data_IF_402506501155
#
_entry.id   IF_402506501155
#
_cell.length_a   1.000
_cell.length_b   1.000
_cell.length_c   1.000
_cell.angle_alpha   90.00
_cell.angle_beta   90.00
_cell.angle_gamma   90.00
#
_symmetry.space_group_name_H-M   'P 1'
#
loop_
_entity.id
_entity.type
_entity.pdbx_description
1 polymer ?
#
# COMPACT_ATOMS: atom_id res chain seq x y z
N UNK A 1 -3.51 -12.17 9.66
CA UNK A 1 -3.01 -13.52 10.32
C UNK A 1 -3.52 -14.98 10.68
N UNK A 2 -4.77 -14.04 10.85
CA UNK A 2 -5.90 -15.53 11.44
C UNK A 2 -6.79 -16.16 10.69
N UNK A 3 -6.87 -15.63 9.12
CA UNK A 3 -7.48 -16.80 8.06
C UNK A 3 -6.95 -17.57 7.33
N UNK A 4 -5.95 -17.08 6.97
CA UNK A 4 -5.17 -17.79 6.15
C UNK A 4 -4.45 -19.18 7.41
N UNK A 5 -4.08 -18.66 8.26
CA UNK A 5 -3.77 -19.91 9.95
C UNK A 5 -5.10 -20.82 9.58
N UNK A 6 -6.50 -20.14 10.04
CA UNK A 6 -7.59 -21.34 10.59
C UNK A 6 -7.74 -21.96 8.74
N UNK A 7 -7.60 -21.62 8.01
CA UNK A 7 -7.69 -22.61 6.63
C UNK A 7 -6.41 -23.43 6.51
N UNK A 8 -5.20 -22.92 7.05
CA UNK A 8 -3.64 -23.83 7.11
C UNK A 8 -4.36 -24.93 8.54
N UNK A 9 -4.39 -24.70 9.57
CA UNK A 9 -4.60 -25.64 10.63
C UNK A 9 -6.06 -26.30 10.82
N UNK A 10 -7.15 -26.47 9.83
CA UNK A 10 -8.19 -27.07 9.55
C UNK A 10 -7.81 -28.08 8.02
N UNK A 11 -6.91 -27.48 7.49
CA UNK A 11 -6.18 -28.65 6.39
C UNK A 11 -5.38 -29.72 7.15
N UNK A 12 -4.57 -28.91 8.61
CA UNK A 12 -3.87 -29.82 8.86
C UNK A 12 -4.47 -30.64 10.22
N UNK A 13 -5.75 -30.50 10.28
CA UNK A 13 -6.31 -31.47 11.23
C UNK A 13 -6.25 -31.11 12.49
N UNK A 14 -5.85 -29.74 12.60
CA UNK A 14 -5.14 -28.92 14.08
C UNK A 14 -7.08 -28.00 14.56
N UNK A 15 -8.31 -28.83 14.98
CA UNK A 15 -8.81 -27.70 15.10
C UNK A 15 -10.17 -28.47 16.05
N UNK A 16 -11.09 -27.39 16.55
CA UNK A 16 -12.42 -28.44 16.95
C UNK A 16 -13.25 -29.38 16.05
N UNK A 17 -13.28 -30.05 16.64
CA UNK A 17 -14.39 -31.45 15.93
C UNK A 17 -15.75 -30.78 15.50
N UNK A 18 -15.91 -29.05 15.57
CA UNK A 18 -17.44 -28.96 15.29
C UNK A 18 -17.06 -27.50 14.37
N UNK A 19 -15.95 -27.40 13.84
CA UNK A 19 -16.49 -26.14 12.71
C UNK A 19 -16.08 -27.06 11.06
N UNK A 20 -17.32 -26.87 10.87
CA UNK A 20 -17.67 -27.38 9.03
C UNK A 20 -16.99 -26.39 8.36
N UNK A 21 -16.62 -26.92 7.02
CA UNK A 21 -15.55 -26.01 5.94
C UNK A 21 -16.68 -24.84 5.34
N UNK A 22 -17.76 -25.16 5.21
CA UNK A 22 -18.73 -24.22 4.73
C UNK A 22 -18.75 -23.04 6.16
N UNK A 23 -19.15 -23.27 7.17
CA UNK A 23 -18.66 -22.18 7.84
C UNK A 23 -17.31 -21.46 8.20
N UNK A 24 -16.24 -21.62 8.10
CA UNK A 24 -14.79 -21.19 7.53
C UNK A 24 -14.80 -20.34 6.96
N UNK A 25 -15.02 -21.34 5.47
CA UNK A 25 -14.80 -20.53 4.38
C UNK A 25 -16.23 -19.25 3.87
N UNK A 26 -17.68 -19.27 4.50
CA UNK A 26 -18.08 -18.08 4.65
C UNK A 26 -18.26 -17.47 5.65
N UNK A 27 -17.14 -17.19 6.41
CA UNK A 27 -16.85 -15.85 7.48
C UNK A 27 -15.54 -15.56 6.95
N UNK A 28 -14.91 -16.24 6.28
CA UNK A 28 -13.68 -15.68 5.78
C UNK A 28 -14.23 -15.11 4.73
N UNK A 29 -15.05 -15.34 3.45
CA UNK A 29 -15.78 -14.35 2.57
C UNK A 29 -16.10 -13.38 2.98
N UNK A 30 -16.94 -13.09 4.50
CA UNK A 30 -17.44 -11.92 5.00
C UNK A 30 -16.52 -10.81 5.35
N UNK A 31 -15.82 -12.06 6.24
CA UNK A 31 -14.81 -10.61 7.06
C UNK A 31 -13.66 -10.32 6.59
N UNK A 32 -12.92 -10.54 5.07
CA UNK A 32 -11.98 -10.43 4.65
C UNK A 32 -12.52 -8.68 3.92
N UNK A 33 -13.34 -8.84 2.98
CA UNK A 33 -13.68 -7.39 2.12
C UNK A 33 -14.26 -6.36 3.04
N UNK A 34 -15.20 -6.98 4.10
CA UNK A 34 -15.43 -6.22 5.21
C UNK A 34 -14.29 -4.96 6.20
N UNK A 35 -12.91 -6.45 6.81
CA UNK A 35 -12.20 -5.61 7.26
C UNK A 35 -11.45 -4.66 6.26
N UNK A 36 -11.35 -5.16 4.94
CA UNK A 36 -10.82 -3.98 4.21
C UNK A 36 -11.82 -2.65 3.74
N UNK A 37 -12.78 -3.00 3.77
CA UNK A 37 -13.64 -1.86 3.97
C UNK A 37 -13.46 -0.73 5.05
N UNK A 38 -13.30 -1.41 5.97
CA UNK A 38 -13.31 -0.29 7.80
C UNK A 38 -11.78 0.11 7.58
N UNK A 39 -11.14 -0.56 7.65
CA UNK A 39 -9.65 -0.29 8.13
C UNK A 39 -9.05 0.50 6.67
N UNK A 40 -9.30 -0.28 5.54
CA UNK A 40 -8.38 -0.06 4.50
C UNK A 40 -8.25 1.36 3.41
N UNK A 41 -9.59 1.97 3.37
CA UNK A 41 -10.14 3.26 3.04
C UNK A 41 -8.91 4.45 4.43
N UNK A 42 -9.20 3.98 5.65
CA UNK A 42 -8.43 4.73 6.18
C UNK A 42 -7.07 4.83 6.25
N UNK A 43 -6.51 3.43 6.00
CA UNK A 43 -4.68 3.52 5.91
C UNK A 43 -4.34 4.15 4.09
N UNK A 44 -5.26 3.71 2.93
CA UNK A 44 -5.18 4.59 2.05
C UNK A 44 -5.17 5.46 2.27
N UNK A 45 -6.15 5.99 2.63
CA UNK A 45 -6.86 7.95 2.60
C UNK A 45 -5.41 8.26 2.85
N UNK A 46 -5.05 7.80 4.45
CA UNK A 46 -4.00 8.79 5.04
C UNK A 46 -2.68 8.38 4.11
N UNK A 47 -2.09 7.31 3.68
CA UNK A 47 -1.04 7.05 3.12
C UNK A 47 -1.51 8.21 1.56
N UNK A 48 -2.47 8.87 0.63
CA UNK A 48 -2.81 9.51 -0.19
C UNK A 48 -2.56 10.97 0.41
N UNK A 49 -2.92 11.42 1.62
CA UNK A 49 -3.04 12.57 2.15
C UNK A 49 -1.28 12.82 2.81
N UNK A 50 -0.92 11.89 3.02
CA UNK A 50 1.18 12.06 3.33
C UNK A 50 1.43 12.20 2.29
N UNK A 51 1.23 11.64 0.94
CA UNK A 51 1.66 11.98 -0.25
C UNK A 51 1.43 13.13 -0.85
N UNK A 52 0.42 13.54 -0.84
CA UNK A 52 -0.21 15.01 -1.12
C UNK A 52 0.86 15.72 -0.26
N UNK A 53 0.27 15.96 0.57
CA UNK A 53 1.06 17.07 1.78
C UNK A 53 2.85 16.93 1.31
N UNK A 54 3.25 15.84 0.86
CA UNK A 54 4.82 15.66 0.62
C UNK A 54 5.11 16.52 -0.83
N UNK A 55 4.37 16.16 -1.63
CA UNK A 55 4.16 16.78 -3.29
C UNK A 55 3.78 18.08 -3.24
N UNK A 56 3.15 18.88 -2.18
CA UNK A 56 2.83 20.18 -2.30
C UNK A 56 3.44 20.60 -1.21
N UNK A 57 4.45 20.04 -0.43
CA UNK A 57 5.50 20.90 0.12
C UNK A 57 6.84 20.55 -0.87
N UNK A 58 7.10 19.90 -1.34
CA UNK A 58 8.59 19.95 -1.85
C UNK A 58 8.01 20.66 -3.88
N UNK A 59 7.44 21.07 -3.98
CA UNK A 59 6.50 21.60 -5.29
C UNK A 59 6.80 23.39 -4.81
N UNK A 60 6.15 23.50 -3.46
CA UNK A 60 6.05 24.44 -2.96
C UNK A 60 7.17 25.13 -2.40
N UNK A 61 7.98 24.57 -1.91
CA UNK A 61 9.47 25.07 -0.56
C UNK A 61 10.15 24.95 -1.68
N UNK A 62 10.15 24.27 -2.74
CA UNK A 62 12.06 23.45 -2.93
C UNK A 62 12.14 23.83 -4.42
N UNK A 63 12.61 24.62 -5.23
CA UNK A 63 12.69 24.43 -6.64
C UNK A 63 13.40 23.29 -6.93
N UNK A 64 13.51 21.86 -6.37
CA UNK A 64 13.93 21.08 -6.72
C UNK A 64 13.67 20.02 -8.40
N UNK A 65 13.99 19.34 -8.65
CA UNK A 65 14.11 19.17 -9.83
C UNK A 65 13.49 17.73 -9.39
N UNK A 66 12.30 17.37 -10.39
CA UNK A 66 10.73 16.42 -9.97
C UNK A 66 11.69 14.81 -9.42
N UNK A 67 12.42 14.70 -10.50
CA UNK A 67 12.73 13.46 -9.71
C UNK A 67 14.10 13.16 -8.57
N UNK A 68 14.22 14.11 -8.07
CA UNK A 68 14.74 14.44 -6.17
C UNK A 68 13.17 14.55 -5.52
N UNK A 69 12.49 15.16 -6.10
CA UNK A 69 11.19 14.64 -5.37
C UNK A 69 10.75 13.69 -4.94
N UNK A 70 10.52 12.92 -6.16
CA UNK A 70 10.20 11.27 -6.36
C UNK A 70 10.72 10.55 -5.10
N UNK A 71 12.40 11.07 -5.39
CA UNK A 71 13.31 10.03 -4.34
C UNK A 71 13.00 9.83 -3.46
N UNK A 72 12.84 11.76 -2.86
CA UNK A 72 12.76 11.40 -1.49
C UNK A 72 11.74 11.01 -0.85
N UNK A 73 9.96 11.14 -1.62
CA UNK A 73 9.18 10.53 -1.30
C UNK A 73 9.45 8.75 -1.00
N UNK A 74 10.23 8.54 -2.56
CA UNK A 74 9.73 6.74 -2.22
C UNK A 74 10.70 6.73 -1.08
N UNK A 75 11.64 7.56 -0.63
CA UNK A 75 13.15 7.21 0.37
C UNK A 75 12.17 7.14 1.76
N UNK A 76 11.41 8.34 2.05
CA UNK A 76 10.68 7.75 3.11
C UNK A 76 9.08 7.34 3.26
N UNK A 77 8.82 6.71 2.15
CA UNK A 77 7.43 5.67 2.49
C UNK A 77 8.15 4.09 2.34
N UNK A 78 9.04 3.94 1.61
CA UNK A 78 9.99 2.78 1.29
C UNK A 78 10.35 1.95 2.41
N UNK A 79 11.11 2.72 3.17
CA UNK A 79 11.28 1.87 4.54
C UNK A 79 10.87 1.34 5.42
N UNK A 80 9.49 2.32 5.57
CA UNK A 80 7.92 1.98 6.35
C UNK A 80 7.52 0.80 5.98
N UNK A 81 7.22 0.54 4.44
CA UNK A 81 6.84 -0.67 3.81
C UNK A 81 8.03 -2.07 3.85
N UNK A 82 9.20 -1.98 4.24
CA UNK A 82 10.06 -2.57 4.35
C UNK A 82 10.51 -3.52 5.47
N UNK A 83 10.30 -2.92 6.73
CA UNK A 83 9.80 -2.64 8.06
C UNK A 83 8.61 -3.45 8.55
N UNK A 84 7.70 -3.05 7.57
CA UNK A 84 6.64 -4.00 7.78
C UNK A 84 6.57 -5.49 6.80
N UNK A 85 7.38 -5.45 5.67
CA UNK A 85 7.52 -6.29 5.51
C UNK A 85 8.25 -7.58 6.21
N UNK A 86 9.95 -7.05 7.29
CA UNK A 86 9.62 -7.61 8.41
C UNK A 86 9.00 -8.27 9.34
N UNK A 87 8.70 -6.89 9.74
CA UNK A 87 8.37 -7.13 11.01
C UNK A 87 6.71 -8.04 10.98
N UNK A 88 6.09 -8.04 10.01
CA UNK A 88 4.90 -9.08 9.57
C UNK A 88 4.89 -10.49 8.65
N UNK A 89 6.57 -10.53 8.59
CA UNK A 89 6.45 -12.03 7.80
C UNK A 89 5.38 -11.37 6.10
N UNK A 90 4.54 -10.48 5.87
CA UNK A 90 4.01 -10.32 4.79
C UNK A 90 4.97 -9.58 3.59
N UNK A 91 5.43 -10.46 2.46
CA UNK A 91 5.85 -10.20 1.72
C UNK A 91 5.37 -9.35 0.76
N UNK A 92 3.85 -9.26 0.50
CA UNK A 92 2.82 -8.15 -0.17
C UNK A 92 3.47 -6.75 -0.05
N UNK A 93 3.86 -6.01 1.08
CA UNK A 93 4.34 -5.32 1.14
C UNK A 93 5.91 -4.52 0.78
N UNK A 94 6.47 -6.18 0.29
CA UNK A 94 7.68 -5.79 -1.09
C UNK A 94 7.20 -5.63 -2.23
N UNK A 95 6.01 -6.05 -2.26
CA UNK A 95 5.74 -5.89 -4.19
C UNK A 95 4.92 -4.50 -3.89
N UNK A 96 4.48 -3.87 -3.01
CA UNK A 96 3.66 -2.49 -2.74
C UNK A 96 4.68 -1.56 -2.72
N UNK A 97 6.20 -1.55 -2.17
CA UNK A 97 7.25 -1.31 -2.63
C UNK A 97 7.56 -0.51 -3.77
N UNK A 98 7.45 -1.84 -4.31
CA UNK A 98 8.04 -2.23 -5.98
C UNK A 98 7.08 -1.47 -6.62
N UNK A 99 6.06 -1.59 -6.61
CA UNK A 99 5.03 -0.78 -7.36
C UNK A 99 4.63 0.52 -6.88
N UNK A 100 5.52 0.87 -5.93
CA UNK A 100 5.39 2.68 -5.85
C UNK A 100 6.43 3.18 -6.91
N UNK A 101 7.33 2.12 -6.75
CA UNK A 101 8.44 2.66 -7.71
C UNK A 101 8.26 3.21 -9.27
N UNK A 102 7.15 2.21 -9.47
CA UNK A 102 6.95 1.68 -10.74
C UNK A 102 5.64 3.41 -11.10
N UNK A 103 4.72 3.05 -10.24
CA UNK A 103 3.43 4.66 -10.49
C UNK A 103 4.70 5.91 -10.28
N UNK A 104 5.72 5.60 -9.49
CA UNK A 104 6.69 7.21 -9.80
C UNK A 104 7.49 7.25 -10.96
N UNK A 105 7.94 6.49 -11.76
CA UNK A 105 8.87 6.12 -12.74
C UNK A 105 7.32 6.64 -13.83
N UNK A 106 6.50 6.44 -13.99
CA UNK A 106 4.68 6.42 -14.99
C UNK A 106 4.29 7.48 -14.36
N UNK A 107 4.82 8.21 -13.49
CA UNK A 107 4.07 9.91 -12.87
C UNK A 107 5.05 11.40 -13.63
N UNK A 108 6.20 10.83 -13.84
CA UNK A 108 7.47 11.80 -14.49
C UNK A 108 7.16 12.44 -15.68
N UNK A 109 6.45 11.64 -16.66
CA UNK A 109 6.99 12.31 -17.93
C UNK A 109 5.26 13.18 -17.91
N UNK A 110 3.98 12.50 -17.09
CA UNK A 110 2.96 13.66 -17.06
C UNK A 110 3.19 14.96 -16.40
N UNK A 111 3.76 15.22 -15.17
CA UNK A 111 4.22 16.05 -14.18
C UNK A 111 4.90 16.88 -15.42
N UNK A 112 6.06 16.21 -16.07
CA UNK A 112 6.79 17.29 -17.02
C UNK A 112 6.14 17.96 -18.33
N UNK A 113 4.14 17.38 -18.57
CA UNK A 113 3.90 17.94 -19.88
C UNK A 113 2.81 18.88 -18.94
N UNK A 114 2.98 18.97 -18.00
CA UNK A 114 1.66 19.99 -17.26
C UNK A 114 2.64 21.63 -16.58
N UNK A 115 3.86 21.01 -16.16
CA UNK A 115 4.53 21.86 -16.06
C UNK A 115 5.57 22.59 -17.50
N UNK A 116 5.56 22.18 -18.54
CA UNK A 116 5.92 22.72 -20.12
C UNK A 116 4.35 24.00 -20.23
N UNK A 117 3.18 22.84 -20.30
CA UNK A 117 2.16 23.48 -20.65
C UNK A 117 1.63 25.17 -19.32
N UNK A 118 2.05 24.72 -18.42
CA UNK A 118 1.80 25.87 -17.58
C UNK A 118 3.68 27.48 -17.70
N UNK A 119 4.40 26.96 -18.50
CA UNK A 119 5.22 27.62 -19.24
C UNK A 119 4.58 28.53 -20.45
N UNK A 120 3.96 28.20 -21.06
CA UNK A 120 3.13 28.77 -22.60
C UNK A 120 2.03 29.27 -22.23
N UNK A 121 1.44 29.34 -20.98
CA UNK A 121 0.34 30.32 -20.61
C UNK A 121 1.04 31.66 -20.09
#
# INVERSE_FOLDING_TARGET
MTYAFNITFKVFGIGSEHETWESVLLESLLTIPLLFLLYGPLIIGGFYAVLIGLDVLCFTVTRLPLWRVLLLEWLLIVPIFIWWAFVYHYWLWLALALSFLLTQWMRIPKIARILQAKHHA
#
